data_IF_668243879164
#
_entry.id   IF_668243879164
#
_cell.length_a   1.000
_cell.length_b   1.000
_cell.length_c   1.000
_cell.angle_alpha   90.00
_cell.angle_beta   90.00
_cell.angle_gamma   90.00
#
_symmetry.space_group_name_H-M   'P 1'
#
loop_
_entity.id
_entity.type
_entity.pdbx_description
1 polymer ?
#
# COMPACT_ATOMS: atom_id res chain seq x y z
N UNK A 1 -0.91 12.27 -14.08
CA UNK A 1 -1.19 13.35 -12.89
C UNK A 1 -0.51 12.45 -11.72
N UNK A 2 -0.82 10.96 -11.75
CA UNK A 2 -0.15 10.16 -10.18
C UNK A 2 0.87 10.06 -10.32
N UNK A 3 1.60 10.29 -11.37
CA UNK A 3 2.92 9.77 -11.38
C UNK A 3 3.95 11.20 -10.86
N UNK A 4 3.21 12.36 -10.64
CA UNK A 4 3.66 13.26 -10.25
C UNK A 4 3.62 13.34 -9.00
N UNK A 5 2.73 12.77 -8.30
CA UNK A 5 2.19 12.66 -6.98
C UNK A 5 3.39 11.57 -6.19
N UNK A 6 3.29 10.60 -7.07
CA UNK A 6 4.21 9.48 -6.50
C UNK A 6 5.82 9.99 -6.27
N UNK A 7 6.00 10.40 -7.47
CA UNK A 7 7.63 11.20 -7.16
C UNK A 7 7.65 12.30 -6.47
N UNK A 8 6.58 12.77 -5.73
CA UNK A 8 6.69 14.16 -5.04
C UNK A 8 6.79 13.96 -3.40
N UNK A 9 5.76 12.04 -3.48
CA UNK A 9 5.37 12.06 -2.17
C UNK A 9 6.28 10.40 -1.73
N UNK A 10 6.53 9.70 -2.74
CA UNK A 10 7.57 8.93 -2.59
C UNK A 10 8.99 8.79 -3.28
N UNK A 11 9.99 9.67 -3.32
CA UNK A 11 10.92 9.48 -4.36
C UNK A 11 11.95 8.63 -3.95
N UNK A 12 11.74 8.12 -3.32
CA UNK A 12 12.93 6.72 -3.15
C UNK A 12 12.39 5.38 -3.37
N UNK A 13 10.80 5.53 -3.81
CA UNK A 13 10.68 3.89 -4.95
C UNK A 13 10.55 4.46 -6.18
N UNK A 14 10.45 3.67 -7.43
CA UNK A 14 10.53 4.40 -8.86
C UNK A 14 9.17 4.40 -8.49
N UNK A 15 8.10 5.44 -9.76
CA UNK A 15 7.08 6.39 -9.43
C UNK A 15 6.36 4.76 -10.45
N UNK A 16 6.92 3.62 -10.83
CA UNK A 16 6.50 2.46 -11.88
C UNK A 16 5.52 1.54 -10.73
N UNK A 17 6.72 1.92 -9.68
CA UNK A 17 6.29 0.57 -8.51
C UNK A 17 5.16 1.35 -7.44
N UNK A 18 5.23 2.77 -7.51
CA UNK A 18 4.15 3.59 -6.76
C UNK A 18 3.24 2.57 -7.38
N UNK A 19 2.96 3.22 -8.56
CA UNK A 19 1.90 3.37 -9.77
C UNK A 19 1.35 1.82 -9.41
N UNK A 20 2.02 0.51 -9.38
CA UNK A 20 1.54 -0.61 -9.68
C UNK A 20 0.93 -1.42 -7.64
N UNK A 21 1.83 -0.88 -6.93
CA UNK A 21 1.00 -0.96 -5.36
C UNK A 21 -0.33 -0.15 -5.46
N UNK A 22 -0.44 0.91 -5.62
CA UNK A 22 -1.24 1.24 -5.26
C UNK A 22 -2.75 1.22 -6.71
N UNK A 23 -2.36 0.49 -7.86
CA UNK A 23 -3.14 -0.23 -8.66
C UNK A 23 -3.64 -1.63 -8.21
N UNK A 24 -2.69 -2.39 -7.23
CA UNK A 24 -3.11 -3.22 -6.75
C UNK A 24 -4.07 -3.12 -5.38
N UNK A 25 -3.24 -2.50 -4.85
CA UNK A 25 -3.90 -2.28 -3.32
C UNK A 25 -5.64 -1.09 -3.22
N UNK A 26 -5.72 -0.45 -4.24
CA UNK A 26 -6.85 0.33 -3.63
C UNK A 26 -7.60 0.95 -4.99
N UNK A 27 -6.82 0.60 -6.51
CA UNK A 27 -7.13 0.76 -7.34
C UNK A 27 -7.28 2.88 -7.70
N UNK A 28 -6.24 3.55 -7.06
CA UNK A 28 -6.55 4.42 -6.92
C UNK A 28 -7.28 5.10 -6.00
N UNK A 29 -8.01 4.45 -5.11
CA UNK A 29 -9.12 4.99 -4.29
C UNK A 29 -8.48 5.44 -3.07
N UNK A 30 -7.85 6.81 -2.19
CA UNK A 30 -7.69 7.58 -1.71
C UNK A 30 -8.71 7.13 -0.54
N UNK A 31 -9.88 6.61 -0.24
CA UNK A 31 -10.46 6.57 0.89
C UNK A 31 -10.58 5.08 1.30
N UNK A 32 -10.04 3.78 0.40
CA UNK A 32 -10.47 2.67 -0.01
C UNK A 32 -10.24 2.37 2.09
N UNK A 33 -10.42 0.98 2.25
CA UNK A 33 -10.79 0.65 3.36
C UNK A 33 -10.84 -0.96 3.47
N UNK A 34 -9.66 -1.71 3.62
CA UNK A 34 -9.65 -3.37 3.08
C UNK A 34 -9.61 -3.71 4.79
N UNK A 35 -10.69 -4.37 5.52
CA UNK A 35 -10.79 -5.02 6.88
C UNK A 35 -9.96 -6.65 6.32
N UNK A 36 -9.25 -7.32 7.62
CA UNK A 36 -8.75 -8.30 7.79
C UNK A 36 -9.85 -9.40 7.89
N UNK A 37 -10.19 -9.98 7.40
CA UNK A 37 -10.91 -11.37 7.35
C UNK A 37 -12.86 -10.87 7.21
N UNK A 38 -12.42 -9.99 6.76
CA UNK A 38 -13.84 -9.12 6.26
C UNK A 38 -13.79 -8.48 5.28
N UNK A 39 -15.23 -7.42 5.41
CA UNK A 39 -15.23 -6.57 4.07
C UNK A 39 -16.27 -5.26 4.92
N UNK A 40 -16.08 -4.24 3.90
CA UNK A 40 -17.01 -3.32 4.22
C UNK A 40 -18.51 -3.62 3.74
N UNK A 41 -19.50 -3.25 3.69
CA UNK A 41 -20.63 -3.68 2.85
C UNK A 41 -20.75 -2.62 1.94
N UNK A 42 -20.14 -1.56 1.58
CA UNK A 42 -19.68 -0.74 0.98
C UNK A 42 -18.63 0.45 0.95
N UNK A 43 -17.12 0.82 -0.07
CA UNK A 43 -16.72 1.75 0.38
C UNK A 43 -17.11 3.19 0.50
N UNK A 44 -15.97 3.92 1.83
CA UNK A 44 -16.10 5.38 2.19
C UNK A 44 -16.35 5.86 0.86
N UNK A 45 -17.26 6.85 0.65
CA UNK A 45 -17.41 7.99 -0.46
C UNK A 45 -16.33 9.41 -0.44
N UNK A 46 -16.19 9.50 0.69
CA UNK A 46 -15.20 10.88 0.84
C UNK A 46 -14.58 10.54 2.09
N UNK A 47 -13.57 11.52 2.64
CA UNK A 47 -13.07 11.49 4.05
C UNK A 47 -13.98 11.45 5.27
N UNK A 48 -15.00 12.27 5.28
CA UNK A 48 -15.58 12.15 6.40
C UNK A 48 -16.34 10.83 6.76
N UNK A 49 -16.73 10.21 5.67
CA UNK A 49 -16.96 9.01 6.06
C UNK A 49 -15.96 8.04 6.02
N UNK A 50 -15.04 8.08 5.58
CA UNK A 50 -13.58 7.19 5.85
C UNK A 50 -13.57 7.19 7.29
N UNK A 51 -12.96 8.62 7.77
CA UNK A 51 -12.63 8.74 9.09
C UNK A 51 -13.46 7.93 9.87
N UNK A 52 -14.91 8.15 9.93
CA UNK A 52 -16.09 7.48 10.60
C UNK A 52 -16.31 6.08 10.43
N UNK A 53 -15.73 5.43 9.67
CA UNK A 53 -15.73 3.84 9.29
C UNK A 53 -14.03 3.37 9.89
N UNK A 54 -13.03 4.47 9.55
CA UNK A 54 -12.24 3.86 10.37
C UNK A 54 -12.64 4.30 12.17
N UNK A 55 -12.60 5.30 12.83
CA UNK A 55 -13.12 5.12 14.16
C UNK A 55 -14.20 3.95 14.46
N UNK A 56 -15.54 3.50 13.83
CA UNK A 56 -15.88 2.56 14.21
C UNK A 56 -15.21 1.39 14.46
N UNK A 57 -14.42 1.20 13.27
CA UNK A 57 -13.27 -0.54 13.10
C UNK A 57 -12.67 -0.36 14.16
N UNK A 58 -11.87 0.60 14.70
CA UNK A 58 -11.00 0.98 16.02
C UNK A 58 -12.03 0.53 17.40
N UNK A 59 -12.76 1.30 17.40
CA UNK A 59 -13.60 0.87 18.31
C UNK A 59 -14.16 -0.81 18.37
N UNK A 60 -14.52 -1.25 17.39
CA UNK A 60 -14.81 -2.97 17.29
C UNK A 60 -13.11 -3.98 17.43
N UNK A 61 -12.17 -3.06 17.81
CA UNK A 61 -10.84 -4.04 17.78
C UNK A 61 -10.51 -4.57 16.28
N UNK A 62 -10.94 -4.25 15.00
CA UNK A 62 -10.89 -4.69 13.75
C UNK A 62 -9.37 -4.13 13.77
N UNK A 63 -8.85 -5.41 12.89
CA UNK A 63 -7.57 -4.60 11.98
C UNK A 63 -8.75 -4.67 10.50
N UNK A 64 -7.54 -3.46 9.86
CA UNK A 64 -7.77 -2.79 8.50
C UNK A 64 -6.69 -1.99 8.19
N UNK A 65 -6.52 -1.45 6.87
CA UNK A 65 -5.81 -0.88 6.21
C UNK A 65 -6.08 -0.26 5.46
N UNK A 66 -5.86 1.37 5.00
CA UNK A 66 -6.24 2.80 4.60
C UNK A 66 -5.56 3.37 3.57
N UNK A 67 -6.26 3.94 2.53
CA UNK A 67 -5.96 4.79 1.33
C UNK A 67 -5.23 3.82 0.42
N UNK A 68 -4.80 5.23 -0.34
CA UNK A 68 -3.68 4.24 -1.49
C UNK A 68 -3.33 3.40 -1.91
N UNK A 69 -2.13 2.82 -1.08
CA UNK A 69 -1.22 1.94 -0.70
C UNK A 69 -1.85 1.11 0.40
N UNK A 70 -3.06 1.02 0.95
CA UNK A 70 -3.38 0.10 1.62
C UNK A 70 -2.31 -0.16 3.37
N UNK A 71 -2.19 1.35 4.02
CA UNK A 71 -1.35 0.77 5.25
C UNK A 71 -2.03 0.30 6.31
N UNK A 72 -1.67 -0.64 6.47
CA UNK A 72 -2.66 -0.81 8.15
C UNK A 72 -2.44 -0.19 9.31
N UNK A 73 -3.48 -0.57 9.83
CA UNK A 73 -3.67 1.07 11.36
C UNK A 73 -2.43 0.59 12.12
N UNK A 74 -2.07 -0.88 12.35
CA UNK A 74 -0.62 -0.97 13.36
C UNK A 74 0.46 0.03 12.85
N UNK A 75 1.08 0.18 11.47
CA UNK A 75 2.04 0.81 11.07
C UNK A 75 1.72 2.15 11.23
N UNK A 76 0.22 2.12 10.83
CA UNK A 76 -0.05 4.34 10.98
C UNK A 76 0.64 4.22 12.86
N UNK A 77 0.11 3.48 13.50
CA UNK A 77 0.23 3.69 15.06
C UNK A 77 1.65 3.59 15.29
N UNK A 78 2.33 2.95 14.67
CA UNK A 78 4.08 2.48 14.73
C UNK A 78 4.98 3.77 14.22
N UNK A 79 4.17 4.41 13.03
CA UNK A 79 4.41 5.69 12.22
C UNK A 79 4.07 6.85 12.77
N UNK A 80 3.22 6.83 13.98
CA UNK A 80 2.96 7.85 14.29
C UNK A 80 1.88 8.86 13.66
N UNK A 81 1.26 8.14 12.96
CA UNK A 81 0.24 8.37 12.06
C UNK A 81 -1.12 8.04 12.24
N UNK A 82 -2.23 10.04 12.17
CA UNK A 82 -3.16 10.08 12.42
C UNK A 82 -3.82 8.83 11.37
N UNK A 83 -5.54 8.81 11.74
CA UNK A 83 -6.18 8.45 10.42
C UNK A 83 -6.22 8.85 9.71
N UNK A 84 -6.76 9.98 9.63
CA UNK A 84 -6.65 10.76 8.37
C UNK A 84 -5.44 11.64 7.62
N UNK A 85 -3.91 11.10 8.17
CA UNK A 85 -3.17 11.03 7.97
C UNK A 85 -2.95 9.98 6.47
N UNK A 86 -3.66 8.72 7.23
CA UNK A 86 -4.00 7.63 6.12
C UNK A 86 -4.84 7.49 5.11
N UNK A 87 -5.48 8.67 4.91
CA UNK A 87 -6.46 9.32 4.19
C UNK A 87 -5.96 10.63 3.17
N UNK A 88 -4.63 11.19 3.67
CA UNK A 88 -4.25 12.13 2.56
C UNK A 88 -3.07 10.63 1.91
N UNK A 89 -3.21 11.44 0.53
CA UNK A 89 -2.64 10.87 -0.76
C UNK A 89 -1.23 11.03 -0.11
N UNK A 90 -0.51 12.21 0.17
CA UNK A 90 1.04 12.36 -0.15
C UNK A 90 1.37 11.49 1.42
N UNK A 91 0.74 11.57 2.86
CA UNK A 91 1.06 10.71 3.40
C UNK A 91 0.99 9.53 3.51
N UNK A 92 -0.08 8.74 2.89
CA UNK A 92 -0.04 7.80 2.64
C UNK A 92 1.14 7.11 2.04
N UNK A 93 1.27 7.93 0.79
CA UNK A 93 2.62 7.39 -0.48
C UNK A 93 4.04 7.37 0.82
N UNK A 94 4.31 8.35 1.83
CA UNK A 94 5.24 8.17 2.41
C UNK A 94 5.40 7.48 3.49
N UNK A 95 4.57 6.93 4.18
CA UNK A 95 3.79 5.77 4.78
C UNK A 95 4.31 4.20 3.94
N UNK A 96 4.06 4.27 3.18
CA UNK A 96 4.41 2.94 1.68
C UNK A 96 5.71 2.92 1.55
N UNK A 97 6.40 4.12 1.21
CA UNK A 97 7.85 4.47 1.02
C UNK A 97 8.56 3.72 2.66
N UNK A 98 8.48 4.12 3.49
CA UNK A 98 9.08 4.10 4.71
C UNK A 98 9.03 1.96 5.18
N UNK A 99 7.70 1.93 4.86
CA UNK A 99 7.37 0.47 5.01
C UNK A 99 7.83 -0.43 3.91
N UNK A 100 7.98 -0.25 2.55
CA UNK A 100 8.57 -1.16 1.49
C UNK A 100 10.62 -0.72 1.93
N UNK A 101 11.25 0.34 2.34
CA UNK A 101 12.29 0.46 2.16
C UNK A 101 12.96 -0.49 3.31
N UNK A 102 12.10 -0.51 4.62
CA UNK A 102 12.34 -1.16 5.78
C UNK A 102 12.43 -2.97 5.31
N UNK A 103 11.11 -3.21 4.33
CA UNK A 103 11.13 -4.51 3.58
C UNK A 103 12.27 -4.83 2.72
N UNK A 104 12.64 -4.07 2.30
CA UNK A 104 13.60 -4.36 0.95
C UNK A 104 15.36 -4.70 1.97
N UNK A 105 15.27 -3.91 2.91
CA UNK A 105 16.20 -3.60 3.77
C UNK A 105 16.66 -5.24 3.97
N UNK A 106 15.38 -5.60 4.99
CA UNK A 106 15.11 -6.85 5.43
C UNK A 106 15.35 -8.25 4.36
N UNK A 107 14.88 -7.78 3.43
CA UNK A 107 15.17 -8.52 2.04
C UNK A 107 16.58 -9.15 1.65
N UNK A 108 17.26 -8.12 1.78
CA UNK A 108 19.13 -8.66 2.25
C UNK A 108 19.48 -8.18 0.51
N UNK A 109 20.85 -7.90 0.59
CA UNK A 109 21.38 -7.65 -0.89
C UNK A 109 21.27 -9.22 -1.88
N UNK A 110 20.86 -8.84 -2.28
CA UNK A 110 20.71 -9.86 -3.79
C UNK A 110 21.65 -9.48 -4.98
N UNK A 111 22.44 -10.54 -5.66
CA UNK A 111 22.86 -10.16 -7.30
C UNK A 111 21.77 -10.01 -8.15
N UNK A 112 20.52 -10.08 -7.88
CA UNK A 112 19.77 -9.84 -8.63
C UNK A 112 18.75 -8.76 -8.29
N UNK A 113 18.50 -7.40 -8.11
CA UNK A 113 17.64 -6.19 -7.86
C UNK A 113 16.27 -6.04 -7.76
N UNK A 114 15.75 -7.00 -8.71
CA UNK A 114 14.17 -7.14 -8.76
C UNK A 114 13.94 -8.40 -7.91
N UNK A 115 14.25 -9.68 -7.99
CA UNK A 115 14.27 -10.50 -6.95
C UNK A 115 14.76 -9.91 -5.56
N UNK A 116 14.99 -8.80 -5.55
CA UNK A 116 15.54 -8.17 -3.63
C UNK A 116 13.79 -7.21 -3.82
N UNK A 117 13.11 -6.63 -4.61
CA UNK A 117 11.99 -6.20 -5.10
C UNK A 117 10.98 -7.15 -4.81
N UNK A 118 11.31 -8.23 -5.27
CA UNK A 118 9.91 -8.66 -5.14
C UNK A 118 9.59 -9.39 -4.06
N UNK A 119 10.94 -9.68 -3.39
CA UNK A 119 11.16 -10.02 -1.50
C UNK A 119 10.32 -9.13 -0.97
N UNK A 120 10.80 -7.32 -1.24
CA UNK A 120 10.34 -7.00 -0.46
C UNK A 120 9.04 -6.75 -0.55
N UNK A 121 8.15 -6.58 -1.79
CA UNK A 121 7.11 -6.89 -2.11
C UNK A 121 6.28 -7.59 -1.49
N UNK A 122 6.25 -8.74 -1.25
CA UNK A 122 5.67 -9.76 -0.25
C UNK A 122 5.77 -9.67 1.39
N UNK A 123 7.09 -9.06 2.03
CA UNK A 123 7.12 -8.38 3.32
C UNK A 123 6.28 -6.80 3.12
N UNK A 124 6.03 -6.12 2.21
CA UNK A 124 5.03 -5.18 2.56
C UNK A 124 3.40 -5.94 2.87
N UNK A 125 3.29 -6.64 1.77
CA UNK A 125 1.87 -7.50 2.01
C UNK A 125 1.39 -8.08 3.66
N UNK A 126 2.63 -9.08 4.00
CA UNK A 126 2.68 -10.18 5.07
C UNK A 126 3.15 -9.75 6.21
N UNK A 127 4.30 -9.07 5.93
CA UNK A 127 5.14 -9.13 6.75
C UNK A 127 6.29 -9.78 7.15
N UNK A 128 6.10 -10.90 5.96
CA UNK A 128 7.42 -11.83 5.50
C UNK A 128 7.54 -12.44 3.88
N UNK A 129 8.12 -13.40 3.84
CA UNK A 129 8.72 -13.16 2.52
C UNK A 129 7.99 -14.78 1.68
N UNK A 130 7.07 -14.88 1.82
CA UNK A 130 6.44 -16.24 1.62
C UNK A 130 4.77 -16.01 1.58
N UNK A 131 4.26 -15.17 2.32
CA UNK A 131 2.45 -15.06 1.97
C UNK A 131 2.31 -14.32 0.93
N UNK A 132 3.11 -13.63 0.63
CA UNK A 132 2.65 -12.32 -0.35
C UNK A 132 2.81 -13.55 -1.67
N UNK A 133 3.77 -14.41 -1.93
CA UNK A 133 4.01 -15.00 -3.21
C UNK A 133 3.10 -16.05 -3.18
N UNK A 134 2.67 -16.37 -2.02
CA UNK A 134 1.44 -17.65 -2.32
C UNK A 134 0.51 -17.41 -2.71
N UNK A 135 0.03 -15.72 -2.26
CA UNK A 135 -1.33 -15.14 -2.35
C UNK A 135 -1.48 -14.79 -3.61
N UNK A 136 -0.29 -14.55 -4.21
CA UNK A 136 -0.42 -14.12 -5.47
C UNK A 136 -0.29 -12.45 -5.85
N UNK A 137 0.00 -12.02 -4.42
CA UNK A 137 0.18 -10.63 -4.70
C UNK A 137 1.28 -10.08 -5.41
N UNK A 138 2.23 -10.95 -4.95
CA UNK A 138 3.48 -10.15 -5.61
C UNK A 138 3.58 -10.52 -7.35
N UNK A 139 2.80 -11.30 -7.76
CA UNK A 139 2.35 -11.47 -9.64
C UNK A 139 1.72 -10.56 -9.68
N UNK A 140 0.33 -9.90 -9.11
CA UNK A 140 -0.41 -8.55 -9.40
C UNK A 140 0.20 -7.60 -9.33
N UNK A 141 1.22 -7.14 -8.62
CA UNK A 141 1.61 -6.04 -8.31
C UNK A 141 2.85 -6.06 -9.80
N UNK A 142 3.56 -6.91 -10.24
CA UNK A 142 4.12 -7.27 -11.43
C UNK A 142 3.48 -7.20 -12.40
N UNK A 143 2.29 -7.61 -12.87
CA UNK A 143 1.72 -7.83 -13.55
C UNK A 143 0.88 -5.86 -13.84
N UNK A 144 0.53 -5.43 -13.07
CA UNK A 144 0.09 -4.30 -12.89
C UNK A 144 1.49 -3.49 -13.28
N UNK A 145 2.49 -3.13 -13.04
CA UNK A 145 3.55 -2.88 -13.35
C UNK A 145 3.87 -2.88 -15.39
N UNK A 146 3.77 -4.16 -15.77
CA UNK A 146 4.00 -4.62 -16.79
C UNK A 146 2.50 -3.78 -17.42
N UNK A 147 1.63 -3.95 -17.53
CA UNK A 147 0.65 -3.25 -17.71
C UNK A 147 0.26 -1.52 -17.75
N UNK A 148 0.86 -1.13 -16.98
CA UNK A 148 1.31 0.35 -17.18
C UNK A 148 2.69 0.80 -18.19
N UNK A 149 3.50 -0.15 -18.16
CA UNK A 149 4.48 0.35 -19.01
C UNK A 149 4.12 -0.24 -20.72
N UNK A 150 3.48 -1.00 -20.87
CA UNK A 150 2.65 -1.21 -22.18
C UNK A 150 1.83 -0.41 -22.84
N UNK A 151 1.12 0.41 -21.95
CA UNK A 151 0.18 1.94 -22.05
C UNK A 151 0.57 2.48 -23.05
N UNK A 152 0.19 2.67 -24.29
CA UNK A 152 0.06 3.75 -24.98
C UNK A 152 0.95 5.47 -24.41
N UNK A 153 1.65 6.44 -24.64
CA UNK A 153 1.61 7.58 -24.21
C UNK A 153 0.24 8.37 -24.35
#
# INVERSE_FOLDING_TARGET
MFIALATLCAPLVHPGTTQAIVSTESTFNSHAIGVVAGSLQRQPRNTEEALATAQSLRAQGRNFSVGLAQINVHNLDRLGMSDADGFDSCKNLQAMQVILSECFERAGLRDDSQASLRRALCCYYSGNFTTGFRHGYVSRVVSNAQKTARAPP
#
